data_IF_313576088004
#
_entry.id   IF_313576088004
#
_cell.length_a   1.000
_cell.length_b   1.000
_cell.length_c   1.000
_cell.angle_alpha   90.00
_cell.angle_beta   90.00
_cell.angle_gamma   90.00
#
_symmetry.space_group_name_H-M   'P 1'
#
loop_
_entity.id
_entity.type
_entity.pdbx_description
1 polymer ?
#
# COMPACT_ATOMS: atom_id res chain seq x y z
N UNK A 1 7.51 1.01 16.26
CA UNK A 1 6.23 0.33 15.29
C UNK A 1 6.84 -1.16 15.33
N UNK A 2 6.12 -1.94 15.26
CA UNK A 2 6.19 -4.04 14.84
C UNK A 2 5.39 -3.69 13.64
N UNK A 3 6.21 -4.12 12.67
CA UNK A 3 6.38 -4.52 10.92
C UNK A 3 5.82 -5.81 10.88
N UNK A 4 4.80 -6.65 10.41
CA UNK A 4 4.33 -7.31 10.01
C UNK A 4 4.63 -7.17 8.15
N UNK A 5 5.03 -8.04 7.71
CA UNK A 5 5.23 -7.91 5.84
C UNK A 5 4.69 -9.20 5.70
N UNK A 6 4.06 -8.90 3.98
CA UNK A 6 3.47 -10.45 3.15
C UNK A 6 4.45 -11.48 3.31
N UNK A 7 4.03 -12.96 3.21
CA UNK A 7 4.97 -14.00 3.14
C UNK A 7 6.05 -13.48 1.90
N UNK A 8 6.81 -14.29 2.25
CA UNK A 8 7.66 -14.09 1.11
C UNK A 8 7.32 -15.00 -0.86
N UNK A 9 6.57 -16.19 -0.27
CA UNK A 9 5.82 -16.46 -1.33
C UNK A 9 5.16 -15.72 -2.41
N UNK A 10 4.66 -14.07 -1.96
CA UNK A 10 3.58 -13.33 -2.69
C UNK A 10 4.60 -12.11 -2.96
N UNK A 11 5.98 -11.76 -2.63
CA UNK A 11 7.12 -10.98 -3.04
C UNK A 11 7.10 -10.67 -4.53
N UNK A 12 6.98 -12.06 -5.24
CA UNK A 12 7.23 -12.08 -6.66
C UNK A 12 5.95 -11.52 -7.38
N UNK A 13 4.82 -11.87 -6.83
CA UNK A 13 3.58 -11.26 -7.96
C UNK A 13 3.07 -9.93 -7.06
N UNK A 14 2.91 -9.30 -5.87
CA UNK A 14 3.37 -7.80 -5.69
C UNK A 14 4.31 -7.22 -6.60
N UNK A 15 5.61 -7.49 -6.63
CA UNK A 15 6.75 -7.04 -7.28
C UNK A 15 5.96 -6.78 -8.82
N UNK A 16 5.55 -7.74 -9.38
CA UNK A 16 4.77 -7.59 -10.92
C UNK A 16 3.45 -6.96 -11.07
N UNK A 17 2.70 -6.98 -10.17
CA UNK A 17 1.94 -6.06 -10.43
C UNK A 17 2.67 -4.62 -10.08
N UNK A 18 3.53 -4.42 -9.50
CA UNK A 18 3.96 -2.87 -9.60
C UNK A 18 4.66 -2.57 -10.82
N UNK A 19 5.22 -3.70 -11.22
CA UNK A 19 6.48 -3.21 -12.62
C UNK A 19 5.99 -3.26 -13.58
N UNK A 20 5.01 -4.16 -14.02
CA UNK A 20 4.52 -4.87 -15.38
C UNK A 20 2.85 -4.13 -15.42
N UNK A 21 2.11 -4.07 -14.04
CA UNK A 21 0.89 -3.00 -14.80
C UNK A 21 0.82 -1.88 -13.40
N UNK A 22 0.93 -1.37 -12.27
CA UNK A 22 1.43 0.05 -11.98
C UNK A 22 2.15 1.22 -12.52
N UNK A 23 3.20 0.59 -13.19
CA UNK A 23 4.49 1.54 -13.09
C UNK A 23 3.71 1.90 -14.18
N UNK A 24 2.70 1.24 -15.34
CA UNK A 24 2.42 1.31 -16.84
C UNK A 24 0.68 2.03 -16.70
N UNK A 25 0.36 2.35 -14.96
CA UNK A 25 -1.13 2.80 -15.59
C UNK A 25 -2.22 2.24 -15.49
N UNK A 26 -1.94 0.73 -15.32
CA UNK A 26 -2.90 -0.40 -15.87
C UNK A 26 -3.49 -0.60 -14.73
N UNK A 27 -4.22 -0.70 -14.48
CA UNK A 27 -5.29 -0.71 -12.83
C UNK A 27 -5.87 -2.26 -13.60
N UNK A 28 -5.96 -3.60 -12.32
CA UNK A 28 -6.48 -4.83 -12.90
C UNK A 28 -7.37 -4.89 -11.75
N UNK A 29 -8.44 -5.12 -12.06
CA UNK A 29 -9.75 -5.89 -11.07
C UNK A 29 -8.70 -7.01 -10.12
N UNK A 30 -8.73 -8.02 -10.58
CA UNK A 30 -7.76 -9.11 -10.43
C UNK A 30 -6.92 -8.86 -9.50
N UNK A 31 -5.67 -8.09 -9.57
CA UNK A 31 -4.42 -7.28 -9.18
C UNK A 31 -5.06 -6.53 -7.54
N UNK A 32 -6.26 -5.82 -8.24
CA UNK A 32 -6.92 -4.86 -6.52
C UNK A 32 -6.98 -6.17 -5.26
N UNK A 33 -8.21 -7.24 -6.02
CA UNK A 33 -8.62 -8.38 -5.06
C UNK A 33 -7.58 -9.14 -4.46
N UNK A 34 -6.65 -9.46 -5.16
CA UNK A 34 -4.75 -9.85 -4.80
C UNK A 34 -4.35 -9.30 -3.84
N UNK A 35 -4.01 -7.58 -3.95
CA UNK A 35 -3.89 -7.04 -2.50
C UNK A 35 -4.72 -6.72 -1.11
N UNK A 36 -6.14 -6.93 -1.64
CA UNK A 36 -6.75 -7.11 -0.55
C UNK A 36 -7.09 -8.59 0.17
N UNK A 37 -6.94 -9.20 -0.34
CA UNK A 37 -6.31 -10.64 0.21
C UNK A 37 -4.91 -10.64 0.95
N UNK A 38 -4.10 -9.96 0.29
CA UNK A 38 -2.96 -9.75 1.02
C UNK A 38 -2.78 -9.20 2.05
N UNK A 39 -3.47 -7.73 2.31
CA UNK A 39 -4.00 -6.89 3.39
C UNK A 39 -4.62 -7.87 4.38
N UNK A 40 -6.07 -8.30 3.94
CA UNK A 40 -7.10 -9.24 4.84
C UNK A 40 -5.58 -10.08 5.82
N UNK A 41 -5.13 -11.14 5.13
CA UNK A 41 -3.62 -11.94 5.86
C UNK A 41 -2.79 -10.65 6.55
N UNK A 42 -2.50 -9.74 6.24
CA UNK A 42 -1.76 -9.09 7.54
C UNK A 42 -2.67 -8.56 8.80
N UNK A 43 -3.81 -8.32 8.48
CA UNK A 43 -4.63 -7.82 9.19
C UNK A 43 -5.00 -9.54 9.96
N UNK A 44 -5.22 -9.96 10.15
CA UNK A 44 -5.23 -11.60 10.07
C UNK A 44 -3.95 -11.75 11.49
N UNK A 45 -3.14 -11.62 11.09
CA UNK A 45 -1.61 -11.52 11.48
C UNK A 45 -1.50 -10.24 12.86
N UNK A 46 -2.16 -9.74 12.95
CA UNK A 46 -2.27 -8.04 13.67
C UNK A 46 -2.12 -7.17 13.26
N UNK A 47 -2.00 -6.68 12.01
CA UNK A 47 -1.93 -5.78 11.50
C UNK A 47 -2.39 -4.61 11.90
N UNK A 48 -2.48 -3.19 12.40
CA UNK A 48 -3.83 -2.27 13.27
C UNK A 48 -3.42 -1.23 11.96
N UNK A 49 -2.62 -1.34 10.77
CA UNK A 49 -2.55 -0.25 9.42
C UNK A 49 -1.82 -0.91 8.73
N UNK A 50 -2.32 -0.61 7.38
CA UNK A 50 -1.38 -0.78 6.30
C UNK A 50 -0.60 0.29 5.66
N UNK A 51 0.56 0.19 5.12
CA UNK A 51 1.99 1.39 4.82
C UNK A 51 1.79 0.90 3.04
N UNK A 52 1.03 1.72 1.90
CA UNK A 52 1.31 1.71 0.65
C UNK A 52 2.74 2.48 0.94
N UNK A 53 3.65 1.06 0.74
CA UNK A 53 5.39 1.42 0.92
C UNK A 53 6.01 1.93 -0.40
N UNK A 54 4.66 2.14 -1.71
CA UNK A 54 5.40 2.24 -3.32
C UNK A 54 4.52 3.62 -3.49
N UNK A 55 5.04 4.52 -4.20
CA UNK A 55 4.49 5.83 -5.08
C UNK A 55 3.18 5.13 -6.13
N UNK A 56 3.17 3.71 -6.64
CA UNK A 56 2.08 3.34 -7.12
C UNK A 56 1.19 2.52 -6.39
N UNK A 57 1.46 1.92 -5.67
CA UNK A 57 0.31 1.10 -4.93
C UNK A 57 -1.09 1.90 -4.74
N UNK A 58 -0.98 3.37 -4.14
CA UNK A 58 -1.79 4.33 -4.14
C UNK A 58 -2.85 4.60 -5.23
N UNK A 59 -2.25 4.26 -6.40
CA UNK A 59 -2.98 4.00 -7.46
C UNK A 59 -3.99 2.89 -7.56
N UNK A 60 -3.59 1.74 -7.14
CA UNK A 60 -4.57 0.74 -7.32
C UNK A 60 -5.44 1.09 -5.77
N UNK A 61 -4.71 0.74 -4.56
CA UNK A 61 -5.32 0.66 -3.21
C UNK A 61 -5.67 1.66 -2.46
N UNK A 62 -7.33 1.70 -2.04
CA UNK A 62 -7.38 3.05 -1.37
C UNK A 62 -8.50 3.07 -0.22
N UNK A 63 -8.48 3.52 0.69
CA UNK A 63 -9.14 3.35 1.96
C UNK A 63 -10.54 2.63 2.18
N UNK A 64 -10.88 2.38 1.20
CA UNK A 64 -11.96 1.74 0.85
C UNK A 64 -11.91 0.48 0.88
N UNK A 65 -10.98 -0.24 -0.15
CA UNK A 65 -10.20 -1.38 -0.06
C UNK A 65 -9.70 -2.55 1.23
N UNK A 66 -9.59 -1.60 2.54
CA UNK A 66 -9.27 -2.19 3.66
C UNK A 66 -10.09 -1.85 4.91
N UNK A 67 -10.18 -3.09 5.75
CA UNK A 67 -10.72 -2.64 7.12
C UNK A 67 -10.00 -2.10 8.03
N UNK A 68 -8.76 -1.96 8.26
CA UNK A 68 -7.79 -1.47 8.42
C UNK A 68 -7.19 0.37 7.69
N UNK A 69 -6.66 1.14 8.66
CA UNK A 69 -6.12 2.10 8.14
C UNK A 69 -5.09 2.04 7.29
N UNK A 70 -5.31 3.02 5.65
CA UNK A 70 -4.30 2.87 4.72
C UNK A 70 -3.39 4.22 4.79
N UNK A 71 -2.20 3.91 4.52
CA UNK A 71 -1.58 5.08 4.94
C UNK A 71 -0.74 5.14 4.17
N UNK A 72 -1.25 5.78 3.38
CA UNK A 72 -0.22 6.69 1.73
C UNK A 72 1.07 7.15 2.32
N UNK A 73 2.34 6.57 1.99
CA UNK A 73 3.42 6.82 2.70
C UNK A 73 3.74 8.42 1.80
N UNK A 74 3.53 8.40 0.59
CA UNK A 74 4.02 9.32 -0.41
C UNK A 74 3.20 10.75 0.13
N UNK A 75 1.77 10.60 0.27
CA UNK A 75 0.79 11.40 0.64
C UNK A 75 1.28 12.27 2.10
N UNK A 76 1.44 11.04 2.92
CA UNK A 76 1.91 11.80 4.55
C UNK A 76 3.24 12.54 4.49
N UNK A 77 4.67 11.74 3.64
CA UNK A 77 5.45 12.91 3.52
C UNK A 77 5.31 13.79 2.76
N UNK A 78 4.58 13.98 1.75
CA UNK A 78 4.44 15.70 1.06
C UNK A 78 3.60 16.31 1.93
N UNK A 79 2.58 15.77 2.85
CA UNK A 79 1.95 16.90 3.95
C UNK A 79 3.01 17.13 5.03
N UNK A 80 4.12 16.01 5.51
CA UNK A 80 4.91 16.79 6.51
C UNK A 80 6.10 17.71 5.91
N UNK A 81 6.06 17.70 4.34
CA UNK A 81 7.08 18.47 3.56
C UNK A 81 6.73 19.99 3.85
N UNK A 82 5.30 20.03 3.53
CA UNK A 82 4.61 21.36 3.01
C UNK A 82 4.68 21.93 4.59
N UNK A 83 3.98 21.20 5.88
CA UNK A 83 3.98 21.50 7.26
C UNK A 83 5.29 21.51 7.75
N UNK A 84 6.45 20.95 7.21
CA UNK A 84 8.22 21.81 7.72
C UNK A 84 8.44 23.13 7.13
N UNK A 85 8.05 23.04 5.94
CA UNK A 85 8.44 24.54 4.69
C UNK A 85 7.56 25.54 5.65
N UNK A 86 6.32 25.42 6.38
CA UNK A 86 5.26 26.32 7.01
C UNK A 86 5.44 26.80 8.51
N UNK A 87 6.68 26.06 8.73
CA UNK A 87 7.26 26.50 10.14
C UNK A 87 7.67 27.54 10.49
N UNK A 88 7.17 28.82 11.22
CA UNK A 88 8.07 30.05 10.81
C UNK A 88 8.72 29.87 12.21
#
# INVERSE_FOLDING_TARGET
>A
IHVVTPKESEYAKIYRVITDELTFGVLRQESREYYQSVIQELETSGAQGVILGCTEIPLLIKQKDAKIPVIDSTTAHAKAAVQFALQD
#
